data_IF_322106291594
#
_entry.id   IF_322106291594
#
_cell.length_a   1.000
_cell.length_b   1.000
_cell.length_c   1.000
_cell.angle_alpha   90.00
_cell.angle_beta   90.00
_cell.angle_gamma   90.00
#
_symmetry.space_group_name_H-M   'P 1'
#
loop_
_entity.id
_entity.type
_entity.pdbx_description
1 polymer ?
#
# COMPACT_ATOMS: atom_id res chain seq x y z
N UNK A 1 2.86 30.77 -46.02
CA UNK A 1 2.63 32.29 -44.78
C UNK A 1 3.25 30.75 -43.74
N UNK A 2 4.40 31.13 -43.01
CA UNK A 2 5.09 30.15 -41.92
C UNK A 2 4.27 29.91 -40.70
N UNK A 3 3.16 30.72 -40.24
CA UNK A 3 2.59 30.67 -39.17
C UNK A 3 1.88 29.14 -39.03
N UNK A 4 1.42 28.49 -39.56
CA UNK A 4 0.23 27.37 -39.49
C UNK A 4 1.19 26.22 -38.63
N UNK A 5 2.61 26.63 -38.58
CA UNK A 5 3.76 25.16 -38.27
C UNK A 5 3.65 25.46 -36.43
N UNK A 6 3.76 26.51 -36.07
CA UNK A 6 3.82 26.52 -34.90
C UNK A 6 2.43 26.27 -33.66
N UNK A 7 1.47 26.39 -33.89
CA UNK A 7 0.25 26.30 -33.59
C UNK A 7 0.54 24.43 -33.65
N UNK A 8 0.92 23.91 -34.22
CA UNK A 8 0.99 22.19 -35.01
C UNK A 8 1.90 21.81 -33.82
N UNK A 9 3.01 22.44 -33.82
CA UNK A 9 4.36 22.30 -33.11
C UNK A 9 3.57 22.41 -31.77
N UNK A 10 2.81 23.40 -30.93
CA UNK A 10 2.54 23.20 -29.75
C UNK A 10 1.25 22.17 -29.39
N UNK A 11 0.37 22.05 -30.38
CA UNK A 11 -1.07 21.36 -30.25
C UNK A 11 0.12 19.69 -30.08
N UNK A 12 1.04 19.14 -31.18
CA UNK A 12 2.01 17.64 -30.85
C UNK A 12 2.25 17.74 -29.79
N UNK A 13 3.15 18.98 -29.36
CA UNK A 13 3.87 18.60 -27.76
C UNK A 13 3.15 18.50 -26.52
N UNK A 14 1.80 19.16 -26.77
CA UNK A 14 0.94 19.04 -25.89
C UNK A 14 0.10 17.36 -25.86
N UNK A 15 0.42 17.14 -27.19
CA UNK A 15 -0.24 15.26 -27.29
C UNK A 15 0.67 14.57 -26.37
N UNK A 16 1.94 14.83 -26.57
CA UNK A 16 2.94 14.05 -26.59
C UNK A 16 3.22 13.98 -24.90
N UNK A 17 3.30 14.97 -24.24
CA UNK A 17 3.13 15.46 -22.42
C UNK A 17 2.05 14.44 -22.21
N UNK A 18 0.92 14.66 -23.00
CA UNK A 18 0.30 14.09 -22.44
C UNK A 18 0.29 12.49 -22.33
N UNK A 19 0.76 11.84 -23.79
CA UNK A 19 1.28 10.67 -24.19
C UNK A 19 2.12 10.53 -22.89
N UNK A 20 3.10 11.07 -22.52
CA UNK A 20 4.37 10.38 -21.50
C UNK A 20 3.84 10.19 -20.02
N UNK A 21 2.61 11.33 -19.81
CA UNK A 21 2.05 11.05 -18.06
C UNK A 21 1.48 9.85 -17.88
N UNK A 22 0.42 9.36 -19.15
CA UNK A 22 -0.21 8.37 -18.89
C UNK A 22 0.81 7.01 -19.27
N UNK A 23 1.94 7.02 -19.92
CA UNK A 23 2.76 5.95 -20.03
C UNK A 23 3.83 5.98 -18.46
N UNK A 24 4.00 7.27 -17.94
CA UNK A 24 4.66 7.18 -16.66
C UNK A 24 3.87 6.22 -15.54
N UNK A 25 2.36 6.89 -15.92
CA UNK A 25 1.61 6.18 -14.41
C UNK A 25 1.57 4.56 -15.01
N UNK A 26 1.07 4.24 -16.32
CA UNK A 26 1.01 3.00 -16.72
C UNK A 26 2.29 1.97 -16.01
N UNK A 27 3.51 2.65 -16.09
CA UNK A 27 4.84 1.80 -15.99
C UNK A 27 5.04 1.68 -14.42
N UNK A 28 4.32 3.29 -13.72
CA UNK A 28 4.07 3.31 -12.16
C UNK A 28 3.27 2.11 -11.10
N UNK A 29 2.17 2.20 -12.16
CA UNK A 29 1.78 1.16 -12.04
C UNK A 29 1.73 -0.31 -12.22
N UNK A 30 2.74 -0.57 -12.79
CA UNK A 30 3.89 -1.62 -13.36
C UNK A 30 4.26 -2.15 -12.43
N UNK A 31 5.39 -1.38 -11.71
CA UNK A 31 6.05 -1.42 -10.57
C UNK A 31 5.17 -1.66 -9.63
N UNK A 32 4.35 -0.83 -9.09
CA UNK A 32 3.86 -1.38 -7.74
C UNK A 32 3.22 -2.56 -7.98
N UNK A 33 2.82 -3.41 -8.75
CA UNK A 33 2.27 -4.47 -8.82
C UNK A 33 3.15 -5.67 -9.09
N UNK A 34 4.59 -5.49 -9.95
CA UNK A 34 5.77 -6.42 -9.33
C UNK A 34 6.58 -5.99 -8.56
N UNK A 35 6.51 -5.18 -7.08
CA UNK A 35 6.19 -5.36 -5.68
C UNK A 35 5.99 -5.74 -5.19
N UNK A 36 4.47 -6.25 -5.62
CA UNK A 36 3.84 -7.24 -4.46
C UNK A 36 3.80 -8.26 -4.93
N UNK A 37 4.31 -8.74 -6.11
CA UNK A 37 4.21 -9.98 -6.97
C UNK A 37 5.67 -10.58 -6.17
N UNK A 38 6.65 -9.75 -6.05
CA UNK A 38 8.27 -10.46 -5.40
C UNK A 38 7.70 -10.35 -3.79
N UNK A 39 7.35 -9.56 -3.31
CA UNK A 39 6.92 -9.90 -1.74
C UNK A 39 6.31 -10.60 -1.34
N UNK A 40 5.33 -11.41 -2.42
CA UNK A 40 4.36 -12.12 -1.90
C UNK A 40 4.85 -13.74 -2.14
N UNK A 41 5.24 -13.89 -3.33
CA UNK A 41 6.74 -15.03 -3.91
C UNK A 41 7.53 -14.86 -2.38
N UNK A 42 8.25 -13.83 -2.37
CA UNK A 42 9.49 -14.34 -1.08
C UNK A 42 8.40 -14.79 0.23
N UNK A 43 7.57 -13.72 0.57
CA UNK A 43 7.09 -13.92 2.27
C UNK A 43 6.37 -15.69 2.31
N UNK A 44 5.54 -15.87 0.88
CA UNK A 44 5.04 -17.89 0.79
C UNK A 44 6.04 -18.43 0.80
N UNK A 45 7.38 -18.39 -0.17
CA UNK A 45 8.85 -19.28 0.01
C UNK A 45 9.53 -19.12 1.41
N UNK A 46 9.35 -18.14 2.41
CA UNK A 46 10.12 -18.41 3.63
C UNK A 46 9.29 -18.75 4.90
N UNK A 47 8.09 -17.96 4.80
CA UNK A 47 7.08 -18.41 5.92
C UNK A 47 6.87 -20.16 6.11
N UNK A 48 7.42 -20.09 7.33
CA UNK A 48 7.21 -21.63 8.17
C UNK A 48 5.30 -22.35 8.01
N UNK A 49 5.15 -22.90 7.14
CA UNK A 49 3.66 -23.01 7.15
C UNK A 49 3.34 -23.90 8.92
N UNK A 50 4.22 -23.99 9.82
CA UNK A 50 3.77 -24.41 11.11
C UNK A 50 3.91 -23.77 12.34
N UNK A 51 4.41 -22.36 11.29
CA UNK A 51 4.56 -21.32 12.58
C UNK A 51 3.30 -21.06 13.38
N UNK A 52 3.79 -21.20 14.75
CA UNK A 52 2.23 -20.72 15.91
C UNK A 52 1.66 -19.52 15.75
N UNK A 53 2.34 -18.00 15.19
CA UNK A 53 2.61 -17.01 14.93
C UNK A 53 1.10 -16.66 14.29
N UNK A 54 1.88 -17.73 12.61
CA UNK A 54 0.74 -17.15 11.74
C UNK A 54 -0.46 -18.10 12.11
N UNK A 55 -0.48 -19.15 12.30
CA UNK A 55 -1.99 -19.79 13.29
C UNK A 55 -2.57 -18.67 14.27
N UNK A 56 -1.97 -18.15 15.09
CA UNK A 56 -2.40 -17.37 16.08
C UNK A 56 -3.19 -16.05 15.28
N UNK A 57 -2.58 -15.21 14.45
CA UNK A 57 -3.00 -14.11 13.48
C UNK A 57 -4.54 -14.60 12.84
N UNK A 58 -4.26 -15.77 12.11
CA UNK A 58 -5.40 -16.24 11.22
C UNK A 58 -6.18 -16.09 12.16
N UNK A 59 -6.04 -16.64 13.52
CA UNK A 59 -7.50 -17.09 14.50
C UNK A 59 -7.59 -15.85 15.14
N UNK A 60 -6.95 -14.61 15.26
CA UNK A 60 -7.11 -13.27 15.58
C UNK A 60 -8.19 -12.73 14.66
N UNK A 61 -7.84 -12.73 13.65
CA UNK A 61 -8.48 -12.20 12.13
C UNK A 61 -9.80 -13.04 12.15
N UNK A 62 -10.00 -14.05 12.34
CA UNK A 62 -11.29 -14.91 12.13
C UNK A 62 -12.32 -14.80 13.14
N UNK A 63 -11.55 -14.30 14.41
CA UNK A 63 -12.25 -14.02 15.51
C UNK A 63 -13.24 -12.28 15.21
N UNK A 64 -12.03 -11.29 15.03
CA UNK A 64 -12.78 -10.37 14.46
C UNK A 64 -13.71 -10.15 13.07
N UNK A 65 -14.14 -11.76 12.32
CA UNK A 65 -14.82 -11.49 11.44
C UNK A 65 -14.11 -10.94 10.31
N UNK A 66 -12.44 -10.37 10.26
CA UNK A 66 -11.52 -9.68 9.41
C UNK A 66 -11.25 -11.02 7.86
N UNK A 67 -12.00 -10.69 6.92
CA UNK A 67 -11.70 -11.32 5.65
C UNK A 67 -10.82 -10.66 4.78
N UNK A 68 -9.79 -11.51 4.14
CA UNK A 68 -9.12 -10.98 3.29
C UNK A 68 -9.57 -10.63 1.76
N UNK A 69 -9.63 -9.38 1.78
CA UNK A 69 -9.94 -8.41 0.42
C UNK A 69 -9.70 -9.61 -1.05
N UNK A 70 -10.86 -9.39 -1.62
CA UNK A 70 -10.84 -10.14 -2.79
C UNK A 70 -9.94 -9.65 -4.03
N UNK A 71 -9.49 -8.96 -3.89
CA UNK A 71 -8.43 -8.50 -4.38
C UNK A 71 -7.27 -7.91 -4.14
N UNK A 72 -6.07 -7.95 -4.03
CA UNK A 72 -4.91 -7.00 -3.61
C UNK A 72 -4.68 -5.93 -3.63
N UNK A 73 -4.74 -5.09 -2.30
CA UNK A 73 -4.41 -3.94 -2.26
C UNK A 73 -2.77 -3.35 -2.41
N UNK A 74 -2.88 -2.63 -3.60
CA UNK A 74 -1.49 -2.20 -3.53
C UNK A 74 -0.83 -1.28 -3.08
N UNK A 75 0.12 -1.11 -2.78
CA UNK A 75 1.22 0.07 -2.21
C UNK A 75 1.24 0.77 -3.35
N UNK A 76 1.74 1.87 -3.30
CA UNK A 76 2.16 2.67 -4.33
C UNK A 76 3.58 3.45 -3.69
N UNK A 77 4.82 1.91 -4.57
CA UNK A 77 5.78 2.33 -4.10
C UNK A 77 6.57 2.81 -5.36
N UNK A 78 6.37 3.26 -6.80
CA UNK A 78 6.93 3.38 -7.72
C UNK A 78 7.26 4.79 -7.46
N UNK A 79 8.16 5.84 -8.25
CA UNK A 79 8.58 7.34 -8.09
C UNK A 79 7.26 8.30 -8.93
N UNK A 80 6.68 8.68 -8.04
CA UNK A 80 6.16 9.96 -8.94
C UNK A 80 6.18 11.40 -8.07
N UNK A 81 5.11 12.24 -8.61
CA UNK A 81 4.88 13.71 -7.95
C UNK A 81 4.86 13.02 -6.88
N UNK A 82 5.52 14.26 -5.52
CA UNK A 82 5.48 13.60 -4.27
C UNK A 82 3.35 13.89 -3.76
N UNK A 83 2.70 14.86 -4.54
CA UNK A 83 1.38 15.04 -4.65
C UNK A 83 0.59 13.96 -4.82
N UNK A 84 0.67 13.53 -6.06
CA UNK A 84 0.12 12.02 -6.25
C UNK A 84 0.32 11.04 -5.58
N UNK A 85 1.62 10.68 -4.98
CA UNK A 85 2.09 9.92 -4.33
C UNK A 85 1.27 9.78 -2.67
N UNK A 86 1.47 11.23 -1.95
CA UNK A 86 0.76 11.68 -1.06
C UNK A 86 -1.23 10.79 -1.44
N UNK A 87 -1.74 11.53 -2.28
CA UNK A 87 -3.22 11.06 -2.59
C UNK A 87 -3.04 9.75 -2.69
N UNK A 88 -2.26 9.04 -3.34
CA UNK A 88 -2.24 7.05 -2.99
C UNK A 88 -2.02 6.96 -2.10
N UNK A 89 -1.16 6.99 -1.16
CA UNK A 89 -0.93 6.69 -0.23
C UNK A 89 -2.25 6.70 1.12
N UNK A 90 -2.86 7.56 0.72
CA UNK A 90 -4.15 7.69 1.53
C UNK A 90 -5.17 6.95 1.21
N UNK A 91 -5.28 7.11 -0.10
CA UNK A 91 -6.58 6.07 -0.87
C UNK A 91 -5.67 4.51 -0.34
N UNK A 92 -4.62 4.13 -0.49
CA UNK A 92 -4.19 2.75 0.27
C UNK A 92 -4.44 2.08 1.62
N UNK A 93 -4.71 3.61 2.51
CA UNK A 93 -4.47 3.18 3.97
C UNK A 93 -6.35 3.32 4.39
N UNK A 94 -6.98 4.00 3.31
CA UNK A 94 -8.14 4.13 3.58
C UNK A 94 -8.56 2.94 2.65
N UNK A 95 -7.89 2.15 2.01
CA UNK A 95 -8.63 1.29 1.46
C UNK A 95 -8.27 -0.30 2.65
N UNK A 96 -6.98 -0.28 3.37
CA UNK A 96 -6.44 -1.63 4.20
C UNK A 96 -7.13 -1.22 5.65
N UNK A 97 -7.87 0.08 6.24
CA UNK A 97 -8.63 0.40 7.23
C UNK A 97 -9.69 -0.87 7.51
N UNK A 98 -10.58 -1.47 6.40
CA UNK A 98 -11.71 -2.35 6.97
C UNK A 98 -10.91 -3.97 7.52
N UNK A 99 -9.69 -3.68 7.06
CA UNK A 99 -8.98 -5.44 7.09
C UNK A 99 -7.99 -5.25 8.28
N UNK A 100 -7.35 -4.43 8.91
CA UNK A 100 -6.73 -4.54 10.20
C UNK A 100 -7.39 -4.92 11.09
N UNK A 101 -6.54 -5.80 11.75
CA UNK A 101 -6.96 -6.06 13.39
C UNK A 101 -7.37 -4.42 13.99
N UNK A 102 -8.27 -4.16 14.83
CA UNK A 102 -8.40 -3.15 15.82
C UNK A 102 -7.10 -3.11 16.61
N UNK A 103 -6.18 -2.23 16.62
CA UNK A 103 -5.13 -2.92 18.06
C UNK A 103 -6.01 -1.85 19.35
N UNK A 104 -6.13 -3.24 20.22
CA UNK A 104 -6.21 -2.42 21.55
C UNK A 104 -5.72 -0.90 22.22
N UNK A 105 -6.21 -0.28 22.19
CA UNK A 105 -5.96 0.99 22.58
C UNK A 105 -5.58 0.94 24.22
N UNK A 106 -4.52 0.99 24.72
CA UNK A 106 -4.69 0.89 26.22
C UNK A 106 -5.97 2.24 26.47
N UNK A 107 -6.71 1.56 27.43
CA UNK A 107 -7.70 2.21 28.33
C UNK A 107 -7.49 3.22 29.04
N UNK A 108 -5.81 3.10 29.75
CA UNK A 108 -5.72 3.84 31.05
C UNK A 108 -4.23 4.09 30.74
N UNK A 109 -3.77 5.14 31.99
CA UNK A 109 -2.46 5.26 31.69
C UNK A 109 -2.01 4.49 32.84
N UNK A 110 -2.86 3.43 33.81
CA UNK A 110 -2.78 2.42 34.65
C UNK A 110 -2.53 1.30 33.78
N UNK A 111 -3.31 1.38 32.50
CA UNK A 111 -3.06 -0.50 31.90
C UNK A 111 -1.56 -0.29 30.89
N UNK A 112 -1.56 1.11 30.52
CA UNK A 112 0.22 1.46 30.02
C UNK A 112 1.05 0.72 30.50
N UNK A 113 0.82 1.59 32.08
CA UNK A 113 2.38 1.12 33.69
C UNK A 113 2.51 -0.45 33.56
N UNK A 114 0.97 -1.07 33.34
CA UNK A 114 1.11 -2.38 34.11
C UNK A 114 1.63 -3.45 32.62
N UNK A 115 1.18 -2.86 31.46
CA UNK A 115 1.92 -3.41 30.53
C UNK A 115 3.65 -3.21 30.65
N UNK A 116 4.10 -1.97 30.52
CA UNK A 116 5.58 -1.98 31.03
C UNK A 116 6.08 -2.49 31.55
N UNK A 117 5.66 -2.60 33.17
CA UNK A 117 6.09 -3.59 34.23
C UNK A 117 5.88 -4.84 33.57
N UNK A 118 5.32 -5.67 32.88
CA UNK A 118 5.19 -6.87 32.53
C UNK A 118 6.06 -7.04 31.55
N UNK A 119 6.28 -6.26 30.76
CA UNK A 119 7.40 -6.27 29.26
C UNK A 119 9.08 -5.84 30.17
N UNK A 120 8.58 -5.13 31.43
CA UNK A 120 10.29 -5.01 31.89
C UNK A 120 10.65 -5.82 32.94
N UNK A 121 9.80 -7.36 32.83
CA UNK A 121 9.56 -8.65 33.85
C UNK A 121 9.78 -8.51 35.17
N UNK A 122 9.26 -7.72 35.44
CA UNK A 122 8.92 -7.58 37.11
C UNK A 122 7.49 -7.59 37.81
#
# INVERSE_FOLDING_TARGET
MPYPDIAALIEDAEARDAQAARDSENLAMLVDRSDFDLNFDYVTGTSDPDDPEIARERALRKKHGIKPPPLPILAPVAQRDPKVTAELIERYRAAQKPYEIPSEKPTSKLDLLTRSRRDAGR
#
